data_IF_247734619174
#
_entry.id   IF_247734619174
#
_cell.length_a   1.000
_cell.length_b   1.000
_cell.length_c   1.000
_cell.angle_alpha   90.00
_cell.angle_beta   90.00
_cell.angle_gamma   90.00
#
_symmetry.space_group_name_H-M   'P 1'
#
loop_
_entity.id
_entity.type
_entity.pdbx_description
1 polymer ?
#
# COMPACT_ATOMS: atom_id res chain seq x y z
N UNK A 1 25.29 10.08 -13.96
CA UNK A 1 25.07 10.07 -12.54
C UNK A 1 24.14 8.99 -12.27
N UNK A 2 23.75 8.02 -12.49
CA UNK A 2 22.59 6.83 -11.68
C UNK A 2 22.66 7.50 -10.24
N UNK A 3 21.41 8.37 -10.03
CA UNK A 3 21.02 7.59 -8.09
C UNK A 3 20.73 6.44 -7.70
N UNK A 4 21.77 5.98 -6.84
CA UNK A 4 21.31 4.76 -6.64
C UNK A 4 20.05 4.61 -5.63
N UNK A 5 19.69 3.70 -6.11
CA UNK A 5 18.00 3.71 -5.89
C UNK A 5 17.94 2.86 -4.16
N UNK A 6 18.13 4.30 -3.12
CA UNK A 6 18.18 3.82 -1.83
C UNK A 6 16.54 2.77 -1.94
N UNK A 7 17.00 1.44 -0.84
CA UNK A 7 15.76 1.14 -0.26
C UNK A 7 15.03 2.40 0.60
N UNK A 8 13.94 2.03 -0.02
CA UNK A 8 12.55 3.05 1.17
C UNK A 8 11.84 2.26 1.82
N UNK A 9 10.96 2.73 2.24
CA UNK A 9 9.58 2.15 3.35
C UNK A 9 8.64 3.44 2.78
N UNK A 10 7.38 2.84 2.07
CA UNK A 10 6.21 3.28 1.58
C UNK A 10 4.99 2.83 2.75
N UNK A 11 3.78 3.50 3.17
CA UNK A 11 2.59 3.26 3.77
C UNK A 11 1.86 3.58 2.13
N UNK A 12 1.60 2.63 1.48
CA UNK A 12 0.08 2.57 0.75
C UNK A 12 -1.25 2.75 1.50
N UNK A 13 -1.74 3.84 1.02
CA UNK A 13 -3.22 3.63 1.63
C UNK A 13 -4.37 3.50 0.14
N UNK A 14 -5.16 2.60 0.57
CA UNK A 14 -6.09 2.37 -0.37
C UNK A 14 -7.43 2.14 -0.13
N UNK A 15 -8.29 3.31 -0.82
CA UNK A 15 -9.56 3.29 -0.47
C UNK A 15 -10.58 3.14 -1.60
N UNK A 16 -11.21 1.79 -1.67
CA UNK A 16 -11.99 0.94 -2.87
C UNK A 16 -13.44 2.29 -2.35
N UNK A 17 -14.03 2.45 -3.61
CA UNK A 17 -15.46 3.01 -3.79
C UNK A 17 -16.12 2.70 -2.94
N UNK A 18 -17.01 3.75 -1.96
CA UNK A 18 -18.03 2.98 -1.36
C UNK A 18 -19.18 2.35 -1.47
N UNK A 19 -19.66 2.25 -2.89
CA UNK A 19 -20.29 1.22 -3.55
C UNK A 19 -19.75 -0.23 -3.72
N UNK A 20 -18.55 -0.42 -3.78
CA UNK A 20 -17.90 -1.71 -3.43
C UNK A 20 -18.31 -2.92 -2.63
N UNK A 21 -19.12 -3.72 -3.27
CA UNK A 21 -19.90 -4.82 -2.47
C UNK A 21 -18.48 -6.04 -2.37
N UNK A 22 -19.09 -7.00 -1.36
CA UNK A 22 -17.69 -7.93 -0.84
C UNK A 22 -17.11 -8.77 -1.67
N UNK A 23 -17.92 -9.24 -3.60
CA UNK A 23 -17.80 -9.74 -4.19
C UNK A 23 -16.28 -9.09 -4.77
N UNK A 24 -16.50 -7.67 -5.37
CA UNK A 24 -15.42 -6.97 -5.93
C UNK A 24 -14.47 -6.70 -4.77
N UNK A 25 -14.62 -6.60 -3.29
CA UNK A 25 -13.23 -6.71 -2.54
C UNK A 25 -12.54 -8.41 -2.64
N UNK A 26 -13.35 -9.03 -2.73
CA UNK A 26 -12.55 -10.32 -2.87
C UNK A 26 -12.12 -10.55 -3.83
N UNK A 27 -12.11 -9.76 -4.92
CA UNK A 27 -11.19 -9.83 -6.06
C UNK A 27 -10.02 -8.92 -6.53
N UNK A 28 -10.55 -7.66 -6.00
CA UNK A 28 -9.67 -6.65 -5.85
C UNK A 28 -8.48 -6.36 -4.83
N UNK A 29 -8.61 -6.79 -3.43
CA UNK A 29 -7.40 -6.87 -2.27
C UNK A 29 -6.65 -7.99 -3.46
N UNK A 30 -6.42 -9.07 -3.51
CA UNK A 30 -5.58 -9.89 -4.18
C UNK A 30 -4.97 -9.39 -5.61
N UNK A 31 -5.67 -8.34 -6.14
CA UNK A 31 -4.73 -7.86 -6.97
C UNK A 31 -3.69 -6.88 -7.07
N UNK A 32 -4.44 -5.93 -5.57
CA UNK A 32 -3.31 -5.06 -5.31
C UNK A 32 -2.14 -5.88 -4.32
N UNK A 33 -2.57 -6.65 -3.56
CA UNK A 33 -1.11 -7.33 -2.93
C UNK A 33 -0.09 -7.51 -4.41
N UNK A 34 -0.84 -8.40 -5.41
CA UNK A 34 0.27 -8.74 -6.66
C UNK A 34 0.81 -7.66 -7.11
N UNK A 35 0.31 -6.32 -6.99
CA UNK A 35 0.41 -5.58 -7.32
C UNK A 35 1.91 -4.86 -6.54
N UNK A 36 1.44 -4.72 -5.40
CA UNK A 36 2.09 -4.39 -4.44
C UNK A 36 3.63 -5.11 -4.08
N UNK A 37 3.16 -6.69 -4.20
CA UNK A 37 4.69 -7.94 -4.35
C UNK A 37 5.36 -7.31 -5.45
N UNK A 38 4.99 -7.24 -6.38
CA UNK A 38 6.15 -6.82 -7.77
C UNK A 38 6.55 -5.88 -7.69
N UNK A 39 5.88 -4.69 -7.11
CA UNK A 39 6.82 -3.42 -6.26
C UNK A 39 8.10 -3.96 -5.42
N UNK A 40 7.50 -4.33 -4.67
CA UNK A 40 8.52 -4.90 -3.49
C UNK A 40 9.70 -5.66 -3.61
N UNK A 41 10.55 -5.33 -2.94
CA UNK A 41 11.72 -6.15 -2.48
C UNK A 41 11.51 -6.99 -1.63
N UNK A 42 10.24 -7.10 -0.66
CA UNK A 42 9.79 -8.06 0.47
C UNK A 42 8.32 -8.27 0.17
N UNK A 43 7.71 -9.14 0.52
CA UNK A 43 6.54 -9.35 1.12
C UNK A 43 5.54 -8.36 1.13
N UNK A 44 4.65 -7.30 0.95
CA UNK A 44 3.82 -6.47 1.67
C UNK A 44 3.60 -7.06 3.12
N UNK A 45 3.27 -6.04 4.06
CA UNK A 45 2.81 -6.22 5.72
C UNK A 45 1.11 -5.13 5.23
N UNK A 46 0.47 -5.79 6.08
CA UNK A 46 -0.58 -5.08 6.05
C UNK A 46 -0.43 -4.66 7.24
N UNK A 47 -0.79 -2.95 6.82
CA UNK A 47 -0.73 -1.92 8.48
C UNK A 47 -2.24 -1.64 9.10
N UNK A 48 -2.58 -1.36 8.34
CA UNK A 48 -4.53 -1.72 9.01
C UNK A 48 -5.75 -1.90 7.92
N UNK A 49 -6.54 -2.14 8.40
CA UNK A 49 -7.97 -2.47 7.49
C UNK A 49 -9.20 -2.02 8.11
N UNK A 50 -10.21 -1.54 7.88
CA UNK A 50 -11.43 -1.27 8.26
C UNK A 50 -12.07 -2.18 8.67
N UNK A 51 -12.94 -2.30 9.12
CA UNK A 51 -14.31 -2.87 9.51
C UNK A 51 -15.05 -3.42 8.16
N UNK A 52 -15.38 -2.26 7.70
CA UNK A 52 -15.91 -2.94 6.49
C UNK A 52 -15.40 -3.36 5.36
N UNK A 53 -13.99 -3.36 5.35
CA UNK A 53 -12.98 -3.86 4.25
C UNK A 53 -12.63 -2.81 3.40
N UNK A 54 -13.21 -1.42 3.21
CA UNK A 54 -12.90 -0.98 1.66
C UNK A 54 -11.78 0.13 1.90
N UNK A 55 -11.28 0.48 3.27
CA UNK A 55 -9.97 1.34 3.32
C UNK A 55 -8.85 0.26 3.93
N UNK A 56 -7.56 0.10 3.63
CA UNK A 56 -6.71 -0.49 4.02
C UNK A 56 -5.39 0.08 3.48
N UNK A 57 -4.75 -0.09 4.56
CA UNK A 57 -3.18 0.18 4.57
C UNK A 57 -1.85 -0.83 4.52
N UNK A 58 -1.01 -0.65 3.42
CA UNK A 58 0.00 -1.46 3.66
C UNK A 58 1.07 -1.21 3.48
N UNK A 59 3.01 -1.32 4.59
CA UNK A 59 3.80 -1.46 3.97
C UNK A 59 4.20 -1.65 3.07
N UNK A 60 5.59 -1.58 2.74
CA UNK A 60 6.16 -1.61 1.52
C UNK A 60 7.46 -1.18 1.00
N UNK A 61 8.37 -2.00 1.52
CA UNK A 61 10.08 -2.28 1.04
C UNK A 61 10.43 -2.19 -0.66
N UNK A 62 10.58 -1.15 -0.90
CA UNK A 62 10.77 -0.71 -2.36
C UNK A 62 12.13 0.14 -2.96
N UNK A 63 12.57 -0.10 -3.83
CA UNK A 63 13.34 0.39 -4.93
C UNK A 63 12.83 1.69 -5.75
N UNK A 64 11.68 1.83 -5.91
CA UNK A 64 10.58 1.98 -6.89
C UNK A 64 10.47 3.63 -5.76
N UNK A 65 10.57 4.59 -6.85
CA UNK A 65 9.54 6.15 -6.08
C UNK A 65 8.25 5.79 -6.14
N UNK A 66 7.46 6.43 -5.08
CA UNK A 66 5.94 6.64 -4.92
C UNK A 66 5.45 7.09 -6.53
N UNK A 67 5.53 7.81 -7.59
CA UNK A 67 5.35 7.77 -8.80
C UNK A 67 5.81 6.45 -9.63
N UNK A 68 6.68 5.72 -9.43
CA UNK A 68 7.02 4.58 -10.09
C UNK A 68 5.70 3.34 -9.45
N UNK A 69 5.76 3.61 -8.33
CA UNK A 69 4.53 2.71 -7.47
C UNK A 69 3.24 2.86 -7.93
N UNK A 70 3.24 4.12 -8.12
CA UNK A 70 1.29 4.84 -8.80
C UNK A 70 1.19 4.23 -9.71
N UNK A 71 2.34 4.44 -10.65
CA UNK A 71 2.42 3.97 -12.08
C UNK A 71 1.95 2.16 -12.80
N UNK A 72 2.35 1.60 -11.52
CA UNK A 72 1.91 0.38 -11.46
C UNK A 72 0.13 -0.13 -11.16
N UNK A 73 -0.03 0.63 -10.34
CA UNK A 73 -1.89 1.18 -10.25
C UNK A 73 -2.30 1.59 -11.40
N UNK A 74 -1.64 2.58 -12.11
CA UNK A 74 -2.61 3.15 -13.22
C UNK A 74 -2.72 2.12 -14.07
N UNK A 75 -1.58 1.45 -14.18
CA UNK A 75 -1.53 0.68 -15.73
C UNK A 75 -2.24 -0.45 -15.50
N UNK A 76 -2.82 -1.13 -14.07
CA UNK A 76 -3.84 -2.20 -13.93
C UNK A 76 -4.87 -1.72 -13.97
N UNK A 77 -5.89 -3.34 -14.37
CA UNK A 77 -7.11 -3.24 -14.42
C UNK A 77 -7.58 -3.12 -12.80
N UNK A 78 -7.10 -3.64 -11.83
CA UNK A 78 -7.88 -4.06 -10.71
C UNK A 78 -8.31 -3.02 -9.79
N UNK A 79 -8.19 -1.69 -9.90
CA UNK A 79 -8.64 -0.30 -9.40
C UNK A 79 -9.10 0.49 -10.38
N UNK A 80 -10.30 0.85 -10.06
CA UNK A 80 -11.56 1.72 -10.73
C UNK A 80 -10.61 3.19 -10.36
N UNK A 81 -11.49 4.35 -11.13
CA UNK A 81 -10.63 5.46 -10.88
C UNK A 81 -11.44 6.11 -9.88
N UNK A 82 -12.46 5.64 -9.27
CA UNK A 82 -13.25 6.00 -8.42
C UNK A 82 -12.52 5.31 -6.88
N UNK A 83 -11.56 4.38 -7.01
CA UNK A 83 -10.69 4.07 -5.82
C UNK A 83 -10.04 4.83 -5.68
N UNK A 84 -9.29 5.65 -4.55
CA UNK A 84 -8.32 6.49 -3.34
C UNK A 84 -7.08 5.41 -3.50
N UNK A 85 -5.98 6.05 -3.70
CA UNK A 85 -5.09 5.79 -3.84
C UNK A 85 -3.76 6.56 -3.78
N UNK A 86 -3.58 6.46 -1.99
CA UNK A 86 -1.99 7.01 -1.61
C UNK A 86 -1.50 6.75 -1.55
N UNK A 87 0.10 7.12 -1.44
CA UNK A 87 1.55 6.38 -1.35
C UNK A 87 1.98 7.83 -0.65
N UNK A 88 2.81 7.56 0.19
CA UNK A 88 3.68 8.19 1.04
C UNK A 88 5.28 7.36 1.32
N UNK A 89 6.15 8.00 1.40
CA UNK A 89 7.18 7.47 1.67
C UNK A 89 7.18 7.59 3.59
N UNK A 90 7.88 6.27 4.15
CA UNK A 90 7.32 6.09 5.39
C UNK A 90 8.88 6.68 6.07
N UNK A 91 8.66 7.54 7.06
CA UNK A 91 9.62 8.09 7.99
C UNK A 91 10.45 7.21 8.68
N UNK A 92 11.58 7.36 9.35
CA UNK A 92 12.34 6.52 9.87
C UNK A 92 11.69 5.77 10.94
N UNK A 93 10.50 6.19 11.41
CA UNK A 93 9.88 5.60 12.63
C UNK A 93 8.60 4.30 12.13
N UNK A 94 9.17 4.10 10.63
CA UNK A 94 8.21 2.79 9.93
C UNK A 94 9.70 1.56 10.07
N UNK A 95 10.87 2.22 9.79
CA UNK A 95 12.20 1.40 9.57
C UNK A 95 12.22 0.05 10.55
N UNK A 96 11.67 0.29 11.59
CA UNK A 96 11.87 -0.75 13.17
C UNK A 96 11.25 -2.00 12.29
N UNK A 97 11.62 -2.74 12.95
CA UNK A 97 11.36 -4.65 12.74
C UNK A 97 10.17 -4.67 14.32
N UNK A 98 9.06 -4.59 13.66
CA UNK A 98 7.57 -4.42 14.38
C UNK A 98 7.96 -3.85 15.80
N UNK A 99 6.77 -2.81 16.24
CA UNK A 99 6.05 -1.99 17.08
C UNK A 99 7.02 -0.95 17.28
N UNK A 100 6.28 -0.03 16.18
CA UNK A 100 7.12 1.34 16.84
C UNK A 100 5.65 2.35 16.88
N UNK A 101 5.52 3.18 17.58
CA UNK A 101 4.78 4.03 18.16
C UNK A 101 3.52 4.30 17.11
N UNK A 102 4.34 5.07 15.90
CA UNK A 102 3.33 4.65 14.73
C UNK A 102 2.57 3.89 14.20
N UNK A 103 3.25 2.69 14.18
CA UNK A 103 2.64 1.74 14.12
C UNK A 103 1.23 1.05 14.95
N UNK A 104 1.86 1.00 16.14
CA UNK A 104 0.45 0.83 17.22
C UNK A 104 -0.74 1.82 16.90
N UNK A 105 -0.15 3.35 16.46
CA UNK A 105 -1.64 3.97 16.01
C UNK A 105 -2.21 3.87 15.46
N UNK A 106 -1.42 3.33 14.31
CA UNK A 106 -2.64 3.06 12.62
C UNK A 106 -3.05 1.67 13.06
N UNK A 107 -3.05 0.82 14.12
CA UNK A 107 -3.83 -0.33 14.27
C UNK A 107 -4.87 -0.25 15.74
N UNK A 108 -4.98 0.96 16.40
CA UNK A 108 -5.91 1.14 17.24
C UNK A 108 -7.14 2.55 16.49
N UNK A 109 -6.76 2.82 15.55
CA UNK A 109 -7.72 3.83 15.39
C UNK A 109 -8.34 4.07 13.71
#
# INVERSE_FOLDING_TARGET
MALEAKDRRYLVVIQLDRSSDLHRVGQVVPAILGILTNAALSAPEQAFRSSDGQLFGFLLKSRLNSGQIRARFEGDTATNREDGIFIMEAGEDFNGIHFTRAWTWLQHH
#
